data_IF_857389006745
#
_entry.id   IF_857389006745
#
_cell.length_a   1.000
_cell.length_b   1.000
_cell.length_c   1.000
_cell.angle_alpha   90.00
_cell.angle_beta   90.00
_cell.angle_gamma   90.00
#
_symmetry.space_group_name_H-M   'P 1'
#
loop_
_entity.id
_entity.type
_entity.pdbx_description
1 polymer ?
#
# COMPACT_ATOMS: atom_id res chain seq x y z
N UNK A 1 11.58 -38.77 17.13
CA UNK A 1 10.98 -37.69 15.89
C UNK A 1 12.43 -37.71 14.99
N UNK A 2 13.64 -38.19 15.05
CA UNK A 2 14.58 -37.68 14.32
C UNK A 2 14.78 -38.39 12.70
N UNK A 3 14.16 -39.58 12.76
CA UNK A 3 14.49 -40.42 11.52
C UNK A 3 13.31 -39.27 10.04
N UNK A 4 12.79 -39.17 10.63
CA UNK A 4 11.47 -38.06 9.94
C UNK A 4 12.12 -36.94 9.30
N UNK A 5 12.50 -36.11 10.04
CA UNK A 5 13.27 -35.54 10.19
C UNK A 5 14.55 -34.98 8.73
N UNK A 6 15.28 -36.39 8.72
CA UNK A 6 16.41 -36.65 7.82
C UNK A 6 16.14 -36.74 6.52
N UNK A 7 14.39 -38.11 6.73
CA UNK A 7 13.99 -38.39 5.11
C UNK A 7 13.49 -37.47 4.34
N UNK A 8 12.77 -36.44 5.51
CA UNK A 8 12.40 -35.36 4.94
C UNK A 8 13.38 -34.24 4.06
N UNK A 9 14.42 -33.92 4.81
CA UNK A 9 15.49 -33.34 3.86
C UNK A 9 16.58 -33.99 2.73
N UNK A 10 16.45 -35.73 2.82
CA UNK A 10 16.70 -36.21 1.65
C UNK A 10 15.80 -35.74 0.47
N UNK A 11 14.81 -35.87 1.18
CA UNK A 11 13.85 -35.87 -0.37
C UNK A 11 13.88 -34.18 -0.96
N UNK A 12 13.59 -33.08 -0.03
CA UNK A 12 13.94 -32.13 -0.70
C UNK A 12 15.40 -31.59 -1.55
N UNK A 13 16.46 -32.33 -0.74
CA UNK A 13 17.97 -32.65 -1.40
C UNK A 13 18.05 -32.97 -2.70
N UNK A 14 17.14 -34.04 -3.32
CA UNK A 14 16.78 -34.79 -4.32
C UNK A 14 15.72 -33.72 -5.08
N UNK A 15 14.83 -33.26 -4.69
CA UNK A 15 14.20 -32.82 -5.59
C UNK A 15 14.58 -30.96 -6.06
N UNK A 16 15.59 -30.77 -5.05
CA UNK A 16 16.65 -29.71 -6.08
C UNK A 16 17.24 -29.95 -6.78
N UNK A 17 18.06 -31.22 -6.53
CA UNK A 17 19.43 -31.96 -7.47
C UNK A 17 18.45 -32.04 -9.00
N UNK A 18 17.10 -32.23 -8.58
CA UNK A 18 16.26 -32.37 -10.13
C UNK A 18 15.53 -31.36 -10.64
N UNK A 19 15.59 -30.56 -10.07
CA UNK A 19 14.91 -28.98 -10.82
C UNK A 19 16.40 -28.22 -11.63
N UNK A 20 17.98 -29.12 -11.51
CA UNK A 20 18.89 -28.69 -12.04
C UNK A 20 18.89 -27.61 -12.47
N UNK A 21 19.64 -26.28 -11.32
CA UNK A 21 20.91 -25.43 -11.51
C UNK A 21 21.41 -24.95 -10.00
N UNK A 22 22.85 -24.87 -10.42
CA UNK A 22 23.77 -23.96 -9.07
C UNK A 22 22.41 -23.42 -7.85
N UNK A 23 23.28 -23.64 -6.85
CA UNK A 23 23.48 -23.16 -5.42
C UNK A 23 23.49 -21.59 -5.88
N UNK A 24 22.56 -20.78 -6.09
CA UNK A 24 22.77 -19.66 -5.94
C UNK A 24 22.68 -18.61 -4.28
N UNK A 25 23.05 -18.06 -3.85
CA UNK A 25 22.23 -17.63 -2.29
C UNK A 25 21.31 -18.03 -1.96
N UNK A 26 20.31 -18.03 -3.10
CA UNK A 26 18.62 -18.04 -3.18
C UNK A 26 18.18 -19.12 -4.14
N UNK A 27 17.22 -19.13 -3.45
CA UNK A 27 16.71 -20.68 -4.45
C UNK A 27 15.54 -19.62 -4.92
N UNK A 28 15.16 -19.32 -6.68
CA UNK A 28 14.59 -18.48 -7.02
C UNK A 28 12.95 -19.04 -6.84
N UNK A 29 12.58 -20.04 -6.67
CA UNK A 29 11.30 -20.02 -6.18
C UNK A 29 10.87 -19.54 -4.84
N UNK A 30 11.28 -20.18 -4.32
CA UNK A 30 11.59 -19.48 -2.42
C UNK A 30 11.58 -18.45 -2.55
N UNK A 31 12.63 -18.05 -2.88
CA UNK A 31 12.44 -16.59 -2.75
C UNK A 31 11.00 -15.88 -3.75
N UNK A 32 10.50 -16.06 -4.23
CA UNK A 32 9.51 -15.57 -4.57
C UNK A 32 8.31 -15.81 -4.16
N UNK A 33 7.95 -17.05 -3.73
CA UNK A 33 7.18 -17.53 -2.60
C UNK A 33 7.30 -16.87 -0.80
N UNK A 34 8.82 -16.34 -0.74
CA UNK A 34 8.98 -15.72 0.84
C UNK A 34 9.00 -14.31 0.22
N UNK A 35 8.69 -13.52 -0.78
CA UNK A 35 8.49 -12.17 -0.78
C UNK A 35 7.08 -11.90 -1.09
N UNK A 36 5.97 -12.92 -1.47
CA UNK A 36 4.60 -13.02 -1.28
C UNK A 36 4.37 -12.90 0.48
N UNK A 37 5.06 -13.88 0.92
CA UNK A 37 4.48 -14.18 2.34
C UNK A 37 5.42 -12.60 3.58
N UNK A 38 6.44 -12.51 3.07
CA UNK A 38 6.82 -11.31 4.10
C UNK A 38 5.71 -10.15 4.02
N UNK A 39 4.99 -10.04 3.10
CA UNK A 39 3.61 -9.35 3.02
C UNK A 39 3.71 -7.90 3.70
N UNK A 40 2.76 -7.24 3.51
CA UNK A 40 2.08 -6.02 4.39
C UNK A 40 1.28 -5.86 5.53
N UNK A 41 1.20 -5.04 6.02
CA UNK A 41 0.55 -4.97 7.23
C UNK A 41 -0.88 -5.02 6.96
N UNK A 42 -1.36 -4.56 5.92
CA UNK A 42 -2.78 -4.49 4.80
C UNK A 42 -2.04 -3.75 3.95
N UNK A 43 -3.41 -4.30 2.97
CA UNK A 43 -3.43 -3.27 1.49
C UNK A 43 -2.66 -2.36 1.00
N UNK A 44 -2.90 -1.53 2.50
CA UNK A 44 -3.21 0.11 1.74
C UNK A 44 -1.88 0.30 1.78
N UNK A 45 -0.60 -0.29 3.03
CA UNK A 45 0.76 -0.04 2.93
C UNK A 45 1.49 -0.47 1.87
N UNK A 46 1.07 -1.61 1.16
CA UNK A 46 1.31 -1.91 -0.29
C UNK A 46 1.21 -0.88 -1.09
N UNK A 47 -0.34 -0.99 -1.36
CA UNK A 47 -0.61 0.57 -2.34
C UNK A 47 0.06 1.73 -2.00
N UNK A 48 0.69 1.85 -0.95
CA UNK A 48 1.45 3.23 -0.62
C UNK A 48 2.84 3.63 -1.24
N UNK A 49 3.12 1.88 -1.18
CA UNK A 49 4.92 1.69 -1.97
C UNK A 49 4.54 2.33 -3.44
N UNK A 50 3.48 1.43 -3.86
CA UNK A 50 3.35 1.57 -5.28
C UNK A 50 2.96 3.57 -5.88
N UNK A 51 2.04 4.13 -4.93
CA UNK A 51 2.26 5.68 -4.97
C UNK A 51 3.14 6.46 -4.61
N UNK A 52 4.64 5.86 -3.46
CA UNK A 52 5.08 6.66 -3.26
C UNK A 52 6.45 6.86 -4.70
N UNK A 53 6.44 5.90 -5.33
CA UNK A 53 7.02 5.46 -6.30
C UNK A 53 6.55 6.66 -7.71
N UNK A 54 5.80 6.85 -7.79
CA UNK A 54 4.39 7.63 -8.43
C UNK A 54 4.70 9.24 -8.51
N UNK A 55 4.70 8.97 -7.02
CA UNK A 55 5.29 10.94 -6.50
C UNK A 55 6.63 11.62 -6.71
N UNK A 56 7.35 9.89 -6.59
CA UNK A 56 8.99 10.64 -6.86
C UNK A 56 9.15 10.29 -8.14
N UNK A 57 8.33 9.92 -9.07
CA UNK A 57 8.88 10.15 -10.64
C UNK A 57 7.90 11.50 -10.54
N UNK A 58 7.55 12.76 -9.69
CA UNK A 58 6.55 13.66 -9.95
C UNK A 58 5.46 14.02 -10.38
N UNK A 59 4.97 12.47 -10.12
CA UNK A 59 2.89 12.92 -10.65
C UNK A 59 2.30 14.16 -9.62
N UNK A 60 1.74 14.84 -9.94
CA UNK A 60 0.38 15.64 -9.65
C UNK A 60 -0.42 14.69 -9.08
N UNK A 61 -0.67 13.84 -9.65
CA UNK A 61 -2.34 13.48 -9.34
C UNK A 61 -2.08 11.22 -9.75
N UNK A 62 -2.13 10.90 -8.59
CA UNK A 62 -2.12 9.76 -8.26
C UNK A 62 -4.11 9.13 -8.17
N UNK A 63 -4.32 8.39 -9.47
CA UNK A 63 -5.71 7.34 -8.93
C UNK A 63 -5.39 5.94 -8.82
N UNK A 64 -6.39 5.45 -7.94
CA UNK A 64 -6.39 4.33 -7.64
C UNK A 64 -7.65 3.39 -8.21
N UNK A 65 -7.90 2.92 -9.64
CA UNK A 65 -9.05 2.45 -10.02
C UNK A 65 -9.37 0.90 -9.76
N UNK A 66 -10.74 0.89 -9.57
CA UNK A 66 -11.31 -0.42 -9.64
C UNK A 66 -11.74 -0.86 -11.18
N UNK A 67 -11.49 -2.34 -11.19
CA UNK A 67 -11.82 -2.91 -12.57
C UNK A 67 -12.39 -4.59 -12.29
N UNK A 68 -13.63 -4.59 -12.90
CA UNK A 68 -14.67 -5.59 -12.57
C UNK A 68 -14.88 -6.31 -14.00
N UNK A 69 -14.47 -8.02 -14.57
CA UNK A 69 -14.80 -8.27 -15.52
C UNK A 69 -16.26 -8.79 -15.58
N UNK A 70 -16.20 -8.74 -17.26
CA UNK A 70 -17.72 -8.53 -17.68
C UNK A 70 -19.12 -9.92 -16.90
N UNK A 71 -18.50 -10.74 -16.40
CA UNK A 71 -19.05 -11.66 -15.89
C UNK A 71 -19.14 -11.49 -14.41
N UNK A 72 -19.13 -10.38 -13.38
CA UNK A 72 -19.18 -9.86 -12.18
C UNK A 72 -19.80 -8.69 -12.23
N UNK A 73 -21.51 -9.39 -12.07
CA UNK A 73 -22.80 -8.31 -12.64
C UNK A 73 -22.63 -7.31 -11.18
N UNK A 74 -22.09 -7.78 -10.07
CA UNK A 74 -22.45 -7.33 -8.88
C UNK A 74 -21.50 -6.38 -8.61
N UNK A 75 -20.28 -5.99 -9.09
CA UNK A 75 -19.53 -5.34 -8.99
C UNK A 75 -18.79 -4.88 -8.05
N UNK A 76 -19.46 -6.15 -6.43
CA UNK A 76 -18.78 -5.87 -5.13
C UNK A 76 -17.51 -6.22 -4.94
N UNK A 77 -16.92 -6.95 -5.77
CA UNK A 77 -15.61 -7.56 -5.61
C UNK A 77 -14.85 -7.29 -6.73
N UNK A 78 -13.66 -6.67 -6.36
CA UNK A 78 -12.95 -5.89 -8.20
C UNK A 78 -12.26 -7.32 -8.15
N UNK A 79 -11.91 -7.52 -9.37
CA UNK A 79 -11.27 -8.35 -10.17
C UNK A 79 -9.93 -8.24 -10.31
N UNK A 80 -9.62 -6.45 -10.73
CA UNK A 80 -8.43 -5.72 -11.26
C UNK A 80 -8.49 -4.19 -10.08
N UNK A 81 -7.28 -4.11 -9.68
CA UNK A 81 -6.74 -3.00 -9.30
C UNK A 81 -5.76 -2.23 -9.97
N UNK A 82 -5.66 -1.15 -10.55
CA UNK A 82 -5.13 -0.55 -10.88
C UNK A 82 -5.00 0.98 -10.42
N UNK A 83 -3.55 1.40 -10.36
CA UNK A 83 -2.85 2.23 -9.65
C UNK A 83 -2.13 2.95 -11.47
N UNK A 84 -2.98 4.36 -11.02
CA UNK A 84 -2.38 5.28 -12.19
C UNK A 84 -1.87 6.17 -11.89
N UNK A 85 -0.51 7.13 -12.66
CA UNK A 85 0.09 8.55 -12.19
C UNK A 85 0.01 8.83 -14.08
N UNK A 86 0.16 10.34 -12.99
CA UNK A 86 0.78 11.66 -14.40
C UNK A 86 2.16 11.91 -13.89
N UNK A 87 3.36 11.21 -13.89
CA UNK A 87 4.60 10.84 -13.78
C UNK A 87 5.33 11.13 -14.61
N UNK A 88 6.67 11.26 -14.75
CA UNK A 88 7.60 11.24 -15.70
C UNK A 88 7.88 10.04 -16.63
N UNK A 89 7.16 8.85 -16.13
CA UNK A 89 6.79 7.36 -16.78
C UNK A 89 8.25 6.87 -16.80
N UNK A 90 8.48 5.40 -17.49
CA UNK A 90 9.54 4.97 -17.44
C UNK A 90 10.26 5.07 -19.24
N UNK A 91 11.65 4.60 -20.11
CA UNK A 91 11.76 4.41 -20.87
C UNK A 91 11.59 2.97 -20.79
N UNK A 92 11.65 2.20 -22.17
CA UNK A 92 10.70 0.65 -22.02
C UNK A 92 11.45 -0.22 -21.29
N UNK A 93 13.11 0.05 -21.38
CA UNK A 93 13.95 -0.91 -20.60
C UNK A 93 13.76 -0.75 -19.42
N UNK A 94 13.37 0.22 -18.86
CA UNK A 94 13.94 0.81 -17.23
C UNK A 94 12.21 -0.04 -16.74
N UNK A 95 11.08 -0.53 -17.82
CA UNK A 95 10.29 -1.26 -16.92
C UNK A 95 10.19 -2.54 -16.92
N UNK A 96 11.37 -3.24 -17.95
CA UNK A 96 11.86 -4.71 -17.33
C UNK A 96 12.34 -4.58 -16.05
N UNK A 97 13.43 -3.28 -15.80
CA UNK A 97 14.47 -3.25 -14.62
C UNK A 97 13.22 -2.92 -13.26
N UNK A 98 12.73 -2.17 -13.30
CA UNK A 98 11.58 -1.81 -12.35
C UNK A 98 10.92 -2.73 -11.72
N UNK A 99 10.42 -3.99 -12.61
CA UNK A 99 9.55 -4.99 -12.11
C UNK A 99 10.35 -6.26 -11.45
N UNK A 100 12.15 -6.37 -11.62
CA UNK A 100 13.19 -7.43 -10.58
C UNK A 100 12.94 -6.25 -9.57
N UNK A 101 13.24 -7.34 -8.57
CA UNK A 101 14.05 -7.25 -7.42
C UNK A 101 15.49 -6.28 -7.39
N UNK A 102 15.56 -5.64 -6.49
CA UNK A 102 17.26 -4.75 -7.07
C UNK A 102 16.97 -4.03 -8.05
N UNK A 103 15.80 -4.14 -9.37
CA UNK A 103 16.08 -2.96 -10.03
C UNK A 103 15.64 -1.47 -9.65
N UNK A 104 16.72 -0.66 -9.76
CA UNK A 104 16.53 0.86 -9.22
C UNK A 104 17.39 1.63 -10.12
N UNK A 105 17.04 2.80 -10.58
CA UNK A 105 17.87 3.85 -11.35
C UNK A 105 18.59 4.56 -10.49
N UNK A 106 18.50 4.73 -8.77
CA UNK A 106 18.29 5.68 -7.58
C UNK A 106 19.36 4.77 -6.74
N UNK A 107 20.48 4.29 -7.11
CA UNK A 107 21.41 3.44 -6.11
C UNK A 107 22.39 4.56 -5.84
N UNK A 108 21.66 5.28 -4.18
CA UNK A 108 23.11 5.92 -3.67
C UNK A 108 22.21 7.24 -3.28
N UNK A 109 20.96 7.22 -3.73
CA UNK A 109 20.27 8.98 -3.12
C UNK A 109 19.97 8.50 -1.80
N UNK A 110 20.28 9.47 -0.91
CA UNK A 110 20.10 9.45 0.37
C UNK A 110 18.78 10.26 0.66
N UNK A 111 18.43 10.68 -0.21
CA UNK A 111 17.02 11.39 0.21
C UNK A 111 15.83 10.97 -0.75
N UNK A 112 16.10 9.77 -1.54
CA UNK A 112 14.54 9.22 -1.71
C UNK A 112 14.17 7.93 -1.17
N UNK A 113 12.86 7.81 -0.66
CA UNK A 113 12.65 6.16 -0.81
C UNK A 113 12.81 5.57 -1.57
N UNK A 114 12.72 4.14 -1.81
CA UNK A 114 12.62 3.02 -2.79
C UNK A 114 14.29 3.02 -3.70
N UNK A 115 15.16 3.08 -2.61
CA UNK A 115 16.87 3.09 -3.05
C UNK A 115 17.41 1.37 -3.33
N UNK A 116 16.37 0.57 -3.14
CA UNK A 116 17.03 -0.44 -3.14
C UNK A 116 16.28 -1.30 -4.38
N UNK A 117 15.07 -0.68 -4.81
CA UNK A 117 14.28 -1.74 -6.06
C UNK A 117 13.76 -2.85 -5.62
N UNK A 118 13.17 -2.57 -4.51
CA UNK A 118 12.21 -3.79 -4.08
C UNK A 118 10.78 -3.21 -3.93
N UNK A 119 10.73 -1.82 -3.56
CA UNK A 119 9.29 -1.90 -3.27
C UNK A 119 8.17 -2.30 -4.25
N UNK A 120 8.41 -1.79 -5.53
CA UNK A 120 7.03 -2.10 -6.78
C UNK A 120 6.78 -3.90 -6.51
N UNK A 121 8.18 -4.24 -6.72
CA UNK A 121 7.76 -6.01 -7.24
C UNK A 121 7.60 -6.56 -5.53
N UNK A 122 7.80 -6.11 -4.71
CA UNK A 122 7.46 -6.75 -3.02
C UNK A 122 5.92 -6.31 -3.16
N UNK A 123 5.19 -4.77 -3.34
CA UNK A 123 4.02 -4.80 -2.96
C UNK A 123 3.04 -5.14 -3.87
N UNK A 124 3.28 -5.44 -5.23
CA UNK A 124 2.69 -6.15 -6.26
C UNK A 124 1.99 -7.72 -5.83
N UNK A 125 3.04 -8.35 -5.38
CA UNK A 125 3.03 -9.66 -5.50
C UNK A 125 2.44 -10.01 -4.09
N UNK A 126 2.53 -8.81 -2.95
CA UNK A 126 2.04 -9.18 -1.76
C UNK A 126 0.22 -9.03 -1.92
N UNK A 127 0.05 -8.43 -3.41
CA UNK A 127 -1.41 -8.60 -2.83
C UNK A 127 -2.23 -9.42 -4.20
N UNK A 128 -1.11 -10.00 -5.26
CA UNK A 128 -2.00 -10.45 -6.30
C UNK A 128 -0.61 -11.11 -6.55
N UNK A 129 -0.95 -12.42 -7.98
CA UNK A 129 0.17 -13.32 -8.08
C UNK A 129 0.58 -12.94 -10.14
N UNK A 130 -0.45 -12.12 -10.37
CA UNK A 130 -0.08 -11.55 -11.77
C UNK A 130 -0.11 -9.84 -11.96
N UNK A 131 0.67 -9.46 -12.23
CA UNK A 131 0.70 -7.98 -12.21
C UNK A 131 1.35 -7.09 -13.48
N UNK A 132 0.91 -6.07 -14.07
CA UNK A 132 1.32 -6.14 -15.62
C UNK A 132 1.46 -3.72 -15.16
N UNK A 133 2.54 -3.75 -15.56
CA UNK A 133 3.14 -2.16 -15.36
C UNK A 133 2.91 -1.70 -17.36
N UNK A 134 2.73 -0.49 -17.03
CA UNK A 134 2.44 -0.24 -18.40
C UNK A 134 3.34 1.03 -17.98
N UNK A 135 3.92 1.77 -18.77
CA UNK A 135 4.57 2.68 -18.42
C UNK A 135 5.18 3.73 -19.93
N UNK A 136 4.49 5.19 -20.11
CA UNK A 136 4.80 5.83 -21.14
C UNK A 136 5.47 7.12 -20.62
N UNK A 137 7.16 7.24 -21.29
CA UNK A 137 8.00 8.44 -21.16
C UNK A 137 7.02 9.93 -21.98
N UNK A 138 7.07 10.97 -21.45
CA UNK A 138 7.11 12.24 -22.36
C UNK A 138 6.89 12.06 -23.93
N UNK A 139 7.93 11.39 -24.38
CA UNK A 139 8.27 11.30 -26.11
C UNK A 139 7.94 10.40 -26.50
N UNK A 140 7.35 9.21 -25.74
CA UNK A 140 7.35 7.37 -26.47
C UNK A 140 5.96 7.11 -26.27
N UNK A 141 5.92 5.84 -26.24
CA UNK A 141 4.45 5.13 -26.78
C UNK A 141 4.70 4.06 -25.48
N UNK A 142 3.29 4.07 -24.90
CA UNK A 142 3.10 2.86 -24.18
C UNK A 142 3.84 1.34 -24.10
N UNK A 143 4.34 1.46 -23.47
CA UNK A 143 5.39 -0.76 -23.28
C UNK A 143 4.87 -0.95 -21.65
N UNK A 144 4.89 -1.89 -22.09
CA UNK A 144 4.42 -2.99 -20.71
C UNK A 144 5.44 -4.11 -20.23
N UNK A 145 5.19 -4.50 -19.41
CA UNK A 145 5.63 -6.05 -19.03
C UNK A 145 5.15 -6.70 -18.16
N UNK A 146 4.60 -7.43 -18.13
CA UNK A 146 3.76 -8.45 -17.12
C UNK A 146 4.28 -9.26 -16.08
N UNK A 147 4.34 -9.78 -15.18
CA UNK A 147 4.66 -10.79 -14.53
C UNK A 147 3.76 -11.47 -13.78
N UNK A 148 3.90 -12.51 -14.21
CA UNK A 148 3.16 -14.03 -13.10
C UNK A 148 4.05 -14.28 -12.86
N UNK A 149 4.09 -14.80 -11.68
CA UNK A 149 4.90 -15.44 -10.28
C UNK A 149 5.14 -16.89 -10.92
N UNK A 150 3.90 -17.23 -11.23
CA UNK A 150 3.95 -18.76 -11.65
C UNK A 150 4.80 -19.42 -12.99
N UNK A 151 4.50 -18.18 -13.56
CA UNK A 151 5.23 -18.32 -14.85
C UNK A 151 6.98 -17.96 -15.07
N UNK A 152 7.45 -17.46 -13.96
CA UNK A 152 8.52 -16.23 -13.62
C UNK A 152 9.57 -17.38 -12.73
N UNK A 153 8.37 -18.12 -11.82
CA UNK A 153 9.25 -19.27 -10.94
C UNK A 153 9.44 -20.59 -11.98
N UNK A 154 8.82 -21.23 -12.94
CA UNK A 154 9.16 -22.02 -13.99
C UNK A 154 10.15 -21.93 -14.83
N UNK A 155 10.27 -20.06 -15.21
CA UNK A 155 11.67 -19.72 -16.05
C UNK A 155 12.55 -19.72 -15.46
N UNK A 156 12.88 -19.38 -13.53
CA UNK A 156 13.72 -19.18 -12.79
C UNK A 156 14.95 -19.64 -13.05
N UNK A 157 15.12 -21.14 -13.84
CA UNK A 157 16.25 -21.55 -13.89
C UNK A 157 17.00 -20.78 -15.60
N UNK A 158 16.40 -20.69 -16.25
CA UNK A 158 16.46 -20.20 -17.40
C UNK A 158 16.53 -19.01 -17.38
N UNK A 159 17.79 -18.42 -17.67
CA UNK A 159 18.33 -16.92 -17.95
C UNK A 159 17.04 -16.40 -18.85
N UNK A 160 17.62 -16.84 -20.03
CA UNK A 160 16.55 -16.39 -21.49
C UNK A 160 15.42 -16.15 -21.27
N UNK A 161 14.81 -17.41 -20.87
CA UNK A 161 13.32 -17.12 -20.52
C UNK A 161 12.79 -16.40 -19.67
N UNK A 162 14.08 -16.28 -18.92
CA UNK A 162 13.27 -14.99 -17.82
C UNK A 162 13.85 -13.57 -17.93
N UNK A 163 14.58 -13.57 -19.52
CA UNK A 163 14.77 -12.21 -19.41
C UNK A 163 13.66 -11.98 -20.59
N UNK A 164 13.59 -12.95 -21.23
CA UNK A 164 12.30 -12.64 -22.21
C UNK A 164 10.68 -12.00 -21.56
N UNK A 165 10.36 -12.82 -20.68
CA UNK A 165 9.52 -12.75 -19.68
C UNK A 165 9.27 -11.05 -18.93
N UNK A 166 10.25 -10.73 -18.86
CA UNK A 166 10.91 -8.83 -18.33
C UNK A 166 11.25 -8.03 -19.29
N UNK A 167 11.39 -8.87 -20.80
CA UNK A 167 11.52 -7.58 -21.67
C UNK A 167 10.53 -6.52 -22.04
N UNK A 168 10.14 -5.35 -22.14
CA UNK A 168 9.07 -4.17 -22.56
C UNK A 168 8.70 -4.73 -23.89
N UNK A 169 7.25 -4.62 -23.67
CA UNK A 169 6.31 -4.55 -25.13
C UNK A 169 5.76 -3.59 -25.41
N UNK A 170 5.65 -2.76 -26.50
CA UNK A 170 4.19 -1.87 -26.89
C UNK A 170 3.47 -2.48 -26.79
N UNK A 171 2.28 -1.76 -25.76
CA UNK A 171 1.20 -2.35 -25.26
C UNK A 171 0.45 -1.08 -25.48
N UNK A 172 -0.79 -1.40 -25.67
CA UNK A 172 -2.18 -0.78 -25.46
C UNK A 172 -3.01 -1.15 -23.72
N UNK A 173 -3.16 -0.10 -23.37
CA UNK A 173 -4.16 0.31 -21.76
C UNK A 173 -5.82 -1.11 -22.05
N UNK A 174 -5.87 -1.49 -21.15
CA UNK A 174 -7.28 -2.11 -21.59
C UNK A 174 -8.20 -1.11 -21.45
N UNK A 175 -9.21 -1.17 -21.93
CA UNK A 175 -10.35 -0.69 -22.41
C UNK A 175 -11.02 0.35 -21.19
N UNK A 176 -11.21 -0.75 -19.85
CA UNK A 176 -11.89 0.00 -18.74
C UNK A 176 -11.27 0.87 -18.41
N UNK A 177 -9.93 1.08 -18.58
CA UNK A 177 -8.96 2.40 -17.83
C UNK A 177 -8.83 3.39 -18.41
N UNK A 178 -9.28 3.40 -19.90
CA UNK A 178 -9.57 4.42 -20.64
C UNK A 178 -10.79 5.38 -20.89
N UNK A 179 -11.80 4.06 -19.88
CA UNK A 179 -13.39 5.11 -20.08
C UNK A 179 -12.47 6.27 -19.19
N UNK A 180 -14.16 7.04 -19.51
CA UNK A 180 -13.78 8.76 -18.56
C UNK A 180 -13.42 8.52 -17.24
N UNK A 181 -13.28 9.61 -16.40
CA UNK A 181 -12.68 9.34 -15.19
C UNK A 181 -14.15 10.10 -14.20
N UNK A 182 -14.42 8.94 -13.17
CA UNK A 182 -15.21 9.12 -12.13
C UNK A 182 -14.99 9.60 -11.29
N UNK A 183 -16.20 11.48 -10.98
CA UNK A 183 -15.97 11.67 -9.81
C UNK A 183 -15.03 12.59 -9.92
N UNK A 184 -14.28 12.30 -8.60
CA UNK A 184 -13.15 13.05 -8.35
C UNK A 184 -12.11 12.87 -9.24
N UNK A 185 -11.86 11.65 -9.97
CA UNK A 185 -10.75 11.40 -10.93
C UNK A 185 -10.72 12.18 -12.16
N UNK A 186 -8.91 12.70 -12.18
CA UNK A 186 -9.00 13.46 -13.27
C UNK A 186 -8.30 12.95 -14.43
N UNK A 187 -7.87 12.13 -14.12
CA UNK A 187 -6.30 11.56 -14.93
C UNK A 187 -7.12 10.66 -16.31
N UNK A 188 -6.92 11.70 -17.46
CA UNK A 188 -7.61 10.84 -18.55
C UNK A 188 -6.19 10.43 -19.44
N UNK A 189 -6.12 9.22 -19.19
CA UNK A 189 -5.01 7.93 -19.88
C UNK A 189 -4.84 7.66 -21.04
N UNK A 190 -6.09 8.91 -21.96
CA UNK A 190 -6.02 8.39 -23.32
C UNK A 190 -5.25 9.71 -23.74
N UNK A 191 -4.74 11.11 -22.97
CA UNK A 191 -4.24 12.51 -22.89
C UNK A 191 -3.17 12.55 -22.39
N UNK A 192 -2.53 11.29 -21.83
CA UNK A 192 -1.68 11.66 -20.81
C UNK A 192 -0.42 11.83 -21.87
N UNK A 193 0.75 12.74 -21.24
CA UNK A 193 2.04 13.15 -21.85
C UNK A 193 2.76 11.82 -21.58
N UNK A 194 2.72 11.94 -20.05
CA UNK A 194 3.43 10.44 -19.69
C UNK A 194 3.10 10.27 -18.21
N UNK A 195 3.31 8.98 -17.80
CA UNK A 195 3.23 8.20 -16.77
C UNK A 195 2.69 7.08 -16.53
N UNK A 196 2.65 6.67 -15.55
CA UNK A 196 2.62 4.66 -15.48
C UNK A 196 1.40 4.17 -14.90
N UNK A 197 0.68 3.23 -15.04
CA UNK A 197 -0.13 1.72 -15.11
C UNK A 197 0.28 1.28 -14.07
N UNK A 198 0.30 0.44 -12.93
CA UNK A 198 0.32 -0.81 -12.20
C UNK A 198 -0.93 -1.60 -12.25
N UNK A 199 -1.08 -2.19 -13.05
CA UNK A 199 -2.49 -3.04 -13.11
C UNK A 199 -2.22 -4.73 -12.58
N UNK A 200 -2.75 -4.81 -11.03
CA UNK A 200 -3.36 -5.98 -10.38
C UNK A 200 -4.81 -6.88 -11.16
N UNK A 201 -3.83 -8.15 -11.41
CA UNK A 201 -4.69 -8.73 -12.00
C UNK A 201 -5.01 -9.63 -11.12
N UNK A 202 -4.34 -10.70 -10.82
CA UNK A 202 -5.02 -11.82 -9.96
C UNK A 202 -4.79 -11.64 -8.61
N UNK A 203 -5.76 -10.93 -7.66
CA UNK A 203 -5.65 -10.60 -6.72
C UNK A 203 -6.16 -11.92 -5.66
N UNK A 204 -5.42 -13.02 -5.48
CA UNK A 204 -5.31 -13.98 -4.76
C UNK A 204 -5.07 -13.51 -3.18
N UNK A 205 -4.61 -12.69 -2.98
CA UNK A 205 -4.18 -12.32 -1.60
C UNK A 205 -5.21 -11.12 -0.94
N UNK A 206 -5.28 -10.06 -1.98
CA UNK A 206 -6.43 -9.23 -1.43
C UNK A 206 -7.66 -10.14 -1.19
N UNK A 207 -7.82 -11.21 -2.11
CA UNK A 207 -9.79 -11.82 -1.45
C UNK A 207 -9.31 -12.50 -0.10
N UNK A 208 -8.35 -13.40 -0.04
CA UNK A 208 -8.33 -13.79 1.04
C UNK A 208 -8.17 -13.14 2.29
N UNK A 209 -7.65 -12.03 2.17
CA UNK A 209 -7.83 -10.88 3.69
C UNK A 209 -9.10 -10.04 3.76
N UNK A 210 -9.81 -10.59 5.27
CA UNK A 210 -11.10 -10.41 5.85
C UNK A 210 -10.95 -8.66 5.66
N UNK A 211 -12.08 -8.63 5.24
CA UNK A 211 -12.59 -7.13 5.10
C UNK A 211 -11.95 -6.03 4.03
N UNK A 212 -11.17 -6.57 3.12
CA UNK A 212 -10.46 -5.58 2.24
C UNK A 212 -10.86 -6.07 0.87
N UNK A 213 -11.70 -7.09 0.83
CA UNK A 213 -12.22 -7.74 -0.38
C UNK A 213 -13.59 -6.97 -1.40
N UNK A 214 -14.10 -6.22 -0.42
CA UNK A 214 -15.44 -5.52 -0.89
C UNK A 214 -15.03 -4.10 -1.79
N UNK A 215 -15.36 -3.77 -2.66
CA UNK A 215 -14.85 -2.02 -3.34
C UNK A 215 -14.81 -1.17 -2.31
N UNK A 216 -16.22 -0.73 -2.08
CA UNK A 216 -16.80 -0.28 -0.83
C UNK A 216 -15.77 0.30 0.40
N UNK A 217 -15.49 -1.45 1.00
CA UNK A 217 -14.50 -1.28 1.90
C UNK A 217 -13.05 -1.01 1.80
N UNK A 218 -12.65 -1.74 0.70
CA UNK A 218 -11.82 -0.96 0.14
C UNK A 218 -11.32 0.37 -0.23
N UNK A 219 -12.23 0.92 -0.91
CA UNK A 219 -12.08 2.34 -0.83
C UNK A 219 -12.17 3.16 0.25
N UNK A 220 -13.07 3.18 1.15
CA UNK A 220 -12.97 3.40 2.58
C UNK A 220 -11.54 3.19 3.12
N UNK A 221 -11.38 2.11 3.61
CA UNK A 221 -10.45 1.95 4.47
C UNK A 221 -8.69 2.65 3.22
N UNK A 222 -8.59 2.54 2.29
CA UNK A 222 -7.70 3.04 1.17
C UNK A 222 -7.66 4.46 1.61
N UNK A 223 -8.65 5.15 1.78
CA UNK A 223 -9.53 6.69 1.66
C UNK A 223 -8.61 6.99 3.17
N UNK A 224 -9.16 6.34 4.24
CA UNK A 224 -8.88 6.44 5.78
C UNK A 224 -7.10 6.92 5.87
N UNK A 225 -6.60 5.44 5.56
CA UNK A 225 -5.12 5.31 5.35
C UNK A 225 -4.20 6.63 4.61
N UNK A 226 -4.48 6.71 3.34
CA UNK A 226 -4.16 7.97 2.55
C UNK A 226 -4.34 8.99 3.06
N UNK A 227 -5.36 9.57 3.71
CA UNK A 227 -5.45 10.41 4.16
C UNK A 227 -4.91 10.68 5.39
N UNK A 228 -3.83 9.68 6.35
CA UNK A 228 -3.05 10.07 7.33
C UNK A 228 -1.60 10.05 6.45
N UNK A 229 -1.38 8.86 5.97
CA UNK A 229 0.01 8.55 5.19
C UNK A 229 0.42 10.16 4.44
N UNK A 230 -0.54 10.31 3.67
CA UNK A 230 0.02 11.58 2.76
C UNK A 230 -0.76 12.52 2.82
N UNK A 231 -1.08 13.28 4.65
CA UNK A 231 -1.17 14.45 4.60
C UNK A 231 -1.48 15.62 4.43
N UNK A 232 0.13 15.47 4.53
CA UNK A 232 1.08 16.91 3.87
C UNK A 232 1.26 17.12 2.60
N UNK A 233 0.53 16.08 1.72
CA UNK A 233 0.98 16.09 0.10
C UNK A 233 -0.21 16.20 -0.49
N UNK A 234 -1.62 16.10 -0.07
CA UNK A 234 -2.89 15.95 -0.57
C UNK A 234 -3.42 17.25 -0.53
N UNK A 235 -3.13 18.92 0.14
CA UNK A 235 -2.88 19.67 -0.52
C UNK A 235 -2.88 20.09 -1.71
N UNK A 236 -1.27 19.39 -2.21
CA UNK A 236 -0.36 19.80 -3.53
C UNK A 236 -0.80 18.75 -4.46
N UNK A 237 -0.99 17.85 -3.86
CA UNK A 237 -1.21 16.34 -5.00
C UNK A 237 -2.58 15.93 -4.69
N UNK A 238 -2.93 15.46 -6.17
CA UNK A 238 -4.63 15.05 -5.82
C UNK A 238 -4.40 13.52 -5.42
N UNK A 239 -4.84 12.56 -4.78
CA UNK A 239 -4.96 11.42 -4.96
C UNK A 239 -5.95 11.10 -4.48
N UNK A 240 -6.66 10.17 -5.50
CA UNK A 240 -8.30 9.40 -5.50
C UNK A 240 -8.30 7.86 -5.61
N UNK A 241 -8.82 7.66 -4.89
CA UNK A 241 -9.66 6.10 -4.81
C UNK A 241 -10.37 6.08 -5.46
N UNK A 242 -10.90 5.25 -6.57
CA UNK A 242 -12.34 4.74 -7.24
C UNK A 242 -13.23 6.18 -7.57
N UNK A 243 -12.21 7.09 -7.84
CA UNK A 243 -13.29 8.74 -8.45
C UNK A 243 -14.04 9.44 -6.54
N UNK A 244 -13.36 9.03 -5.80
CA UNK A 244 -13.29 9.96 -4.29
C UNK A 244 -12.04 10.20 -4.05
N UNK A 245 -11.53 11.42 -3.65
CA UNK A 245 -10.73 11.83 -3.27
C UNK A 245 -10.29 12.11 -2.18
N UNK A 246 -8.88 12.04 -1.55
CA UNK A 246 -8.63 11.35 -0.55
C UNK A 246 -8.13 12.94 -0.08
N UNK A 247 -8.68 12.89 1.31
CA UNK A 247 -8.61 14.19 2.46
C UNK A 247 -7.35 14.01 3.42
N UNK A 248 -6.85 14.92 3.84
CA UNK A 248 -5.99 15.24 4.80
C UNK A 248 -6.40 14.45 5.95
N UNK A 249 -5.92 13.44 7.19
CA UNK A 249 -6.62 13.00 8.15
C UNK A 249 -5.14 13.28 8.81
N UNK A 250 -5.35 14.00 10.11
CA UNK A 250 -4.11 14.39 11.32
C UNK A 250 -4.87 13.54 12.18
N UNK A 251 -3.62 12.79 12.92
CA UNK A 251 -4.71 12.34 14.10
C UNK A 251 -4.04 13.05 15.54
N UNK A 252 -3.83 14.02 15.53
CA UNK A 252 -3.06 15.05 16.40
C UNK A 252 -3.90 16.06 16.48
N UNK A 253 -4.81 16.29 15.23
CA UNK A 253 -5.62 17.45 15.42
C UNK A 253 -5.24 18.51 15.32
N UNK A 254 -3.84 18.99 14.41
CA UNK A 254 -2.80 19.88 15.12
C UNK A 254 -3.42 20.87 13.49
N UNK A 255 -3.21 20.10 12.36
CA UNK A 255 -3.69 20.75 10.47
C UNK A 255 -4.98 21.23 10.26
N UNK A 256 -4.82 22.54 10.12
CA UNK A 256 -6.25 23.21 10.19
C UNK A 256 -6.96 22.77 8.56
N UNK A 257 -5.91 22.47 7.79
CA UNK A 257 -6.68 21.60 6.24
C UNK A 257 -6.89 20.14 6.55
N UNK A 258 -6.69 19.72 7.73
CA UNK A 258 -7.27 18.03 7.75
C UNK A 258 -8.39 17.81 7.94
N UNK A 259 -9.07 17.02 7.73
CA UNK A 259 -10.26 16.24 8.05
C UNK A 259 -10.99 16.69 9.61
N UNK A 260 -12.01 17.06 10.09
CA UNK A 260 -11.89 16.70 11.71
C UNK A 260 -11.57 17.75 12.17
N UNK A 261 -10.96 18.82 11.99
CA UNK A 261 -9.54 20.07 12.75
C UNK A 261 -10.58 20.91 13.63
N UNK A 262 -11.84 21.34 13.12
CA UNK A 262 -12.91 22.00 13.72
C UNK A 262 -13.43 21.59 14.69
N UNK A 263 -14.12 19.87 14.38
CA UNK A 263 -15.02 19.37 15.35
C UNK A 263 -14.51 19.08 16.25
N UNK A 264 -13.17 19.10 16.43
CA UNK A 264 -12.41 18.66 17.83
C UNK A 264 -11.77 19.78 18.72
N UNK A 265 -11.14 20.76 18.02
CA UNK A 265 -10.56 22.15 18.54
C UNK A 265 -11.74 22.69 19.88
N UNK A 266 -13.35 22.70 18.62
CA UNK A 266 -14.42 22.95 20.32
C UNK A 266 -14.27 22.03 21.59
N UNK A 267 -13.92 20.49 21.29
CA UNK A 267 -13.57 19.69 22.38
C UNK A 267 -12.32 19.95 23.30
N UNK A 268 -10.99 20.43 22.28
CA UNK A 268 -10.09 20.68 23.31
C UNK A 268 -9.83 22.33 24.45
N UNK A 269 -10.78 22.86 23.06
CA UNK A 269 -11.10 24.30 24.13
C UNK A 269 -11.98 24.26 25.26
N UNK A 270 -12.46 23.38 25.38
CA UNK A 270 -13.84 22.79 26.64
C UNK A 270 -12.56 22.65 27.21
N UNK A 271 -11.79 21.48 26.94
CA UNK A 271 -10.76 21.24 28.32
C UNK A 271 -10.19 21.79 28.68
N UNK A 272 -9.60 22.99 28.14
CA UNK A 272 -8.51 24.09 28.30
C UNK A 272 -9.34 25.04 29.48
N UNK A 273 -10.51 25.23 28.91
CA UNK A 273 -11.91 25.87 29.43
C UNK A 273 -12.09 25.43 30.94
N UNK A 274 -12.55 24.18 30.78
CA UNK A 274 -12.70 22.95 32.34
C UNK A 274 -11.84 23.40 33.02
N UNK A 275 -11.15 24.10 34.30
CA UNK A 275 -10.77 24.13 35.24
C UNK A 275 -11.45 23.28 36.34
N UNK A 276 -11.35 22.37 36.28
CA UNK A 276 -11.75 21.20 37.16
C UNK A 276 -10.98 21.63 38.67
N UNK A 277 -11.30 22.30 39.31
CA UNK A 277 -10.70 22.54 40.33
C UNK A 277 -11.63 21.34 41.68
N UNK A 278 -10.38 19.83 41.46
CA UNK A 278 -10.61 18.91 42.17
C UNK A 278 -10.69 19.51 44.07
N UNK A 279 -12.14 19.77 44.24
CA UNK A 279 -12.18 19.96 45.83
C UNK A 279 -12.33 18.36 45.77
N UNK A 280 -11.41 18.03 46.70
CA UNK A 280 -11.11 16.60 47.56
C UNK A 280 -12.38 17.11 48.85
N UNK A 281 -13.59 15.78 48.72
CA UNK A 281 -14.46 16.16 49.95
C UNK A 281 -13.57 15.89 51.04
N UNK A 282 -13.78 16.99 52.10
CA UNK A 282 -13.68 16.72 53.56
C UNK A 282 -14.72 15.92 53.78
N UNK A 283 -13.96 14.69 54.47
CA UNK A 283 -14.48 13.39 54.97
C UNK A 283 -15.80 14.37 56.17
N UNK A 284 -16.80 14.26 56.41
CA UNK A 284 -17.66 14.50 57.60
C UNK A 284 -18.73 12.99 57.59
N UNK A 285 -18.50 12.34 58.75
CA UNK A 285 -19.38 11.21 58.90
C UNK A 285 -21.35 11.31 59.10
N UNK A 286 -21.57 10.45 58.44
CA UNK A 286 -23.07 9.82 59.04
C UNK A 286 -23.85 10.14 57.85
N UNK A 287 -24.98 9.37 57.67
CA UNK A 287 -26.48 9.47 57.32
C UNK A 287 -26.72 8.76 55.70
N UNK A 288 -27.32 7.96 55.50
CA UNK A 288 -27.95 7.50 54.42
C UNK A 288 -28.82 7.92 54.05
N UNK A 289 -29.30 8.16 52.21
CA UNK A 289 -30.27 7.70 51.69
C UNK A 289 -30.43 7.80 50.14
N UNK A 290 -30.67 7.63 49.41
CA UNK A 290 -30.46 6.98 47.68
C UNK A 290 -31.15 8.29 46.87
N UNK A 291 -29.97 8.70 45.94
CA UNK A 291 -30.43 9.18 44.45
C UNK A 291 -29.27 8.63 43.49
N UNK A 292 -29.74 8.05 42.48
CA UNK A 292 -29.15 6.98 41.15
C UNK A 292 -28.82 8.18 40.13
N UNK A 293 -27.63 8.21 40.01
CA UNK A 293 -27.13 8.69 39.18
C UNK A 293 -26.43 7.91 37.68
N UNK A 294 -26.81 8.39 37.11
CA UNK A 294 -26.64 7.96 35.70
C UNK A 294 -25.41 8.47 35.29
N UNK A 295 -24.28 7.28 35.31
CA UNK A 295 -22.93 7.93 35.20
C UNK A 295 -22.71 7.12 33.58
N UNK A 296 -22.68 7.62 32.55
CA UNK A 296 -22.08 7.07 31.25
C UNK A 296 -20.58 7.32 31.44
N UNK A 297 -20.56 5.45 31.34
CA UNK A 297 -19.26 4.83 31.44
C UNK A 297 -18.71 5.27 30.06
N UNK A 298 -17.47 6.38 29.98
CA UNK A 298 -16.35 6.32 29.28
C UNK A 298 -15.41 5.42 29.49
N UNK A 299 -14.79 4.64 28.34
CA UNK A 299 -13.66 3.96 28.71
C UNK A 299 -12.72 4.55 28.18
N UNK A 300 -11.64 4.97 29.14
CA UNK A 300 -10.41 5.42 29.55
C UNK A 300 -9.87 4.24 28.89
N UNK A 301 -8.52 4.46 28.09
CA UNK A 301 -7.77 3.64 28.03
C UNK A 301 -6.34 4.38 28.60
N UNK A 302 -5.80 3.52 29.88
CA UNK A 302 -4.61 4.47 30.47
C UNK A 302 -3.62 4.52 29.61
N UNK A 303 -3.39 5.84 29.01
CA UNK A 303 -1.79 6.19 28.53
C UNK A 303 -0.52 5.87 29.83
N UNK A 304 -0.13 5.14 29.82
CA UNK A 304 1.02 5.67 31.22
C UNK A 304 2.32 6.71 30.74
N UNK A 305 2.10 7.66 30.83
CA UNK A 305 3.12 8.85 30.99
C UNK A 305 4.31 8.35 32.17
N UNK A 306 5.34 7.74 31.35
CA UNK A 306 6.51 7.22 32.66
C UNK A 306 7.67 8.93 32.36
N UNK A 307 7.09 9.30 33.05
CA UNK A 307 8.01 10.64 33.16
C UNK A 307 9.16 10.95 34.41
N UNK A 308 10.19 10.10 34.45
CA UNK A 308 11.60 10.82 35.17
C UNK A 308 12.81 10.77 34.12
N UNK A 309 13.06 11.90 33.78
CA UNK A 309 14.10 11.89 33.56
C UNK A 309 14.99 13.61 34.05
N UNK A 310 15.90 13.15 35.15
CA UNK A 310 16.90 14.05 36.03
C UNK A 310 17.90 14.62 35.53
N UNK A 311 17.87 16.54 35.13
CA UNK A 311 19.28 16.29 35.12
C UNK A 311 20.64 16.06 36.14
N UNK A 312 21.86 15.44 36.18
CA UNK A 312 22.65 15.90 37.45
C UNK A 312 23.41 17.02 37.72
N UNK A 313 23.18 17.50 38.43
CA UNK A 313 24.55 19.18 38.80
C UNK A 313 25.63 18.45 38.28
N UNK A 314 26.65 19.37 37.81
CA UNK A 314 28.12 19.79 38.00
C UNK A 314 28.86 18.45 37.65
#
# INVERSE_FOLDING_TARGET
MTIETIDRQRRYVQEQKEKGNGLGVVFADAFLRGMRDLGYKNPAWALAEMMDNAFQAAAGSVAIRFGFERGNKTEVKPDFVAICDDGNGMIPEMIGYAVRWGGTDREGDRKGFGRYGYGLPSSAVSLAKRYTVYSKPRDGEWHAVTVDIDELAAAASDLKKTEALLSPRPATLPEWLLQAPKGDDALDLNSLKSGTVILLEDLDRLRSMGGWIKAESLRTKLLQHFGVIYRHWIPERRIVVDGRGAQSVDPLFLMEHARFSTRLQYVRNAWRHASWRLRLPAERPGGCESVPRCCPRIFSMPIRCSTEWRPSPS
#
